data_IF_667017330043
#
_entry.id   IF_667017330043
#
_cell.length_a   1.000
_cell.length_b   1.000
_cell.length_c   1.000
_cell.angle_alpha   90.00
_cell.angle_beta   90.00
_cell.angle_gamma   90.00
#
_symmetry.space_group_name_H-M   'P 1'
#
loop_
_entity.id
_entity.type
_entity.pdbx_description
1 polymer ?
#
# COMPACT_ATOMS: atom_id res chain seq x y z
N UNK A 1 -17.47 -10.73 20.15
CA UNK A 1 -17.63 -9.48 20.26
C UNK A 1 -18.52 -8.95 19.11
N UNK A 2 -18.44 -8.55 18.18
CA UNK A 2 -18.54 -7.74 17.33
C UNK A 2 -20.01 -8.41 16.79
N UNK A 3 -20.08 -9.89 16.69
CA UNK A 3 -21.27 -10.46 16.50
C UNK A 3 -22.81 -9.99 17.23
N UNK A 4 -22.75 -9.31 18.57
CA UNK A 4 -23.88 -9.16 19.10
C UNK A 4 -24.35 -8.01 18.66
N UNK A 5 -24.07 -6.37 18.41
CA UNK A 5 -24.49 -5.15 18.25
C UNK A 5 -24.56 -5.84 16.46
N UNK A 6 -24.67 -6.38 15.45
CA UNK A 6 -24.83 -6.63 14.54
C UNK A 6 -26.20 -7.23 14.42
N UNK A 7 -26.76 -8.33 15.27
CA UNK A 7 -27.30 -9.10 15.45
C UNK A 7 -28.42 -8.26 16.49
N UNK A 8 -28.26 -7.43 17.23
CA UNK A 8 -29.22 -6.68 17.87
C UNK A 8 -29.56 -5.30 16.47
N UNK A 9 -28.88 -4.92 16.13
CA UNK A 9 -29.64 -4.13 14.85
C UNK A 9 -30.21 -4.96 13.67
N UNK A 10 -30.77 -6.34 13.51
CA UNK A 10 -30.54 -6.69 12.39
C UNK A 10 -30.05 -6.11 11.04
N UNK A 11 -28.62 -5.86 11.16
CA UNK A 11 -27.61 -5.54 10.40
C UNK A 11 -26.59 -6.40 9.71
N UNK A 12 -26.27 -6.41 8.43
CA UNK A 12 -25.30 -7.20 7.96
C UNK A 12 -24.11 -7.18 8.69
N UNK A 13 -23.49 -8.60 8.69
CA UNK A 13 -21.87 -8.62 9.01
C UNK A 13 -21.13 -7.59 8.40
N UNK A 14 -21.31 -6.99 6.92
CA UNK A 14 -20.09 -6.24 6.36
C UNK A 14 -20.49 -4.85 6.33
N UNK A 15 -19.50 -4.02 6.41
CA UNK A 15 -19.11 -2.29 6.92
C UNK A 15 -19.66 -1.58 7.93
N UNK A 16 -19.22 -2.63 9.27
CA UNK A 16 -20.31 -1.62 10.42
C UNK A 16 -19.23 -0.98 10.72
N UNK A 17 -19.13 -0.74 12.02
CA UNK A 17 -17.66 -0.33 13.09
C UNK A 17 -17.07 -1.63 13.40
N UNK A 18 -16.06 -1.46 14.06
CA UNK A 18 -15.23 -2.43 14.06
C UNK A 18 -14.36 -2.09 15.38
N UNK A 19 -13.71 -2.97 16.26
CA UNK A 19 -12.99 -2.84 17.17
C UNK A 19 -11.80 -2.95 16.14
N UNK A 20 -10.85 -1.91 16.61
CA UNK A 20 -9.65 -2.12 15.46
C UNK A 20 -9.09 -2.83 16.88
N UNK A 21 -7.55 -4.06 16.68
CA UNK A 21 -6.32 -4.26 17.44
C UNK A 21 -5.43 -3.34 17.25
N UNK A 22 -5.24 -3.09 18.50
CA UNK A 22 -4.15 -1.80 18.51
C UNK A 22 -2.65 -2.64 18.01
N UNK A 23 -2.57 -3.97 17.87
CA UNK A 23 -0.78 -4.38 17.46
C UNK A 23 -0.72 -4.47 16.08
N UNK A 24 -2.21 -4.59 15.32
CA UNK A 24 -1.88 -4.95 13.88
C UNK A 24 -2.61 -4.95 13.00
N UNK A 25 -3.20 -4.76 12.11
CA UNK A 25 -4.55 -4.24 10.43
C UNK A 25 -4.50 -5.96 10.76
N UNK A 26 -5.44 -6.33 10.59
CA UNK A 26 -6.62 -7.50 10.25
C UNK A 26 -6.01 -7.81 8.46
N UNK A 27 -5.34 -8.29 8.14
CA UNK A 27 -5.01 -8.39 6.67
C UNK A 27 -5.84 -9.43 5.60
N UNK A 28 -6.20 -10.41 6.80
CA UNK A 28 -7.72 -11.17 6.03
C UNK A 28 -8.75 -10.69 5.56
N UNK A 29 -9.09 -9.46 6.69
CA UNK A 29 -10.26 -8.49 6.16
C UNK A 29 -9.93 -7.78 5.24
N UNK A 30 -8.40 -7.30 5.04
CA UNK A 30 -8.13 -6.33 4.24
C UNK A 30 -8.12 -6.94 2.42
N UNK A 31 -7.82 -8.29 2.48
CA UNK A 31 -8.00 -9.33 1.28
C UNK A 31 -9.21 -9.43 1.17
N UNK A 32 -10.45 -9.94 2.27
CA UNK A 32 -11.87 -9.90 1.79
C UNK A 32 -12.28 -8.72 0.95
N UNK A 33 -11.79 -7.58 2.07
CA UNK A 33 -12.16 -6.08 1.02
C UNK A 33 -11.76 -5.87 -0.36
N UNK A 34 -10.86 -6.10 -0.59
CA UNK A 34 -10.63 -6.10 -2.02
C UNK A 34 -11.03 -7.41 -2.65
N UNK A 35 -11.50 -8.53 -2.17
CA UNK A 35 -11.62 -9.68 -3.13
C UNK A 35 -13.51 -9.15 -3.89
N UNK A 36 -14.25 -8.69 -2.50
CA UNK A 36 -15.49 -8.26 -2.11
C UNK A 36 -15.59 -7.09 -3.38
N UNK A 37 -14.58 -6.29 -3.74
CA UNK A 37 -14.38 -4.89 -4.58
C UNK A 37 -14.42 -5.51 -6.36
N UNK A 38 -13.47 -6.50 -6.39
CA UNK A 38 -13.48 -7.35 -7.88
C UNK A 38 -14.65 -8.09 -8.20
N UNK A 39 -15.30 -8.58 -6.95
CA UNK A 39 -16.33 -9.59 -7.86
C UNK A 39 -17.89 -8.81 -7.50
N UNK A 40 -17.89 -7.99 -6.51
CA UNK A 40 -19.16 -7.39 -6.06
C UNK A 40 -19.96 -6.34 -6.79
N UNK A 41 -18.56 -5.63 -7.58
CA UNK A 41 -19.23 -4.43 -8.33
C UNK A 41 -19.28 -4.30 -9.51
N UNK A 42 -19.79 -5.37 -10.02
CA UNK A 42 -19.86 -5.72 -11.45
C UNK A 42 -18.47 -5.23 -12.18
N UNK A 43 -17.75 -5.26 -12.03
CA UNK A 43 -16.50 -4.95 -12.52
C UNK A 43 -16.84 -3.44 -12.29
N UNK A 44 -17.08 -2.38 -11.99
CA UNK A 44 -16.98 -0.82 -11.99
C UNK A 44 -16.01 -0.86 -10.68
N UNK A 45 -15.10 -1.56 -10.08
CA UNK A 45 -14.19 -1.57 -9.57
C UNK A 45 -12.36 -1.87 -10.46
N UNK A 46 -12.77 -3.06 -11.32
CA UNK A 46 -11.76 -3.56 -12.58
C UNK A 46 -11.75 -2.55 -13.10
N UNK A 47 -12.91 -2.19 -13.91
CA UNK A 47 -13.05 -1.17 -14.92
C UNK A 47 -13.13 0.31 -14.43
N UNK A 48 -12.74 1.05 -13.71
CA UNK A 48 -13.08 2.26 -12.68
C UNK A 48 -13.70 3.31 -13.96
N UNK A 49 -14.63 3.63 -13.30
CA UNK A 49 -15.51 4.60 -14.33
C UNK A 49 -14.19 5.32 -14.35
N UNK A 50 -13.53 6.00 -14.18
CA UNK A 50 -12.05 6.22 -14.15
C UNK A 50 -11.20 5.24 -15.62
N UNK A 51 -11.12 4.16 -15.57
CA UNK A 51 -10.56 3.36 -16.62
C UNK A 51 -11.12 3.32 -17.97
N UNK A 52 -12.64 3.74 -17.84
CA UNK A 52 -13.63 3.04 -18.99
C UNK A 52 -13.89 4.98 -19.43
N UNK A 53 -13.76 5.56 -19.19
CA UNK A 53 -14.48 7.23 -19.11
C UNK A 53 -12.83 8.15 -19.59
N UNK A 54 -11.81 7.73 -18.93
CA UNK A 54 -10.65 8.93 -18.90
C UNK A 54 -10.01 7.99 -20.19
N UNK A 55 -9.64 6.95 -20.64
CA UNK A 55 -8.42 6.75 -21.77
C UNK A 55 -8.20 5.48 -22.07
N UNK A 56 -9.09 5.27 -23.48
CA UNK A 56 -8.15 4.23 -24.52
C UNK A 56 -6.41 4.36 -24.53
N UNK A 57 -6.05 5.05 -23.55
CA UNK A 57 -4.61 5.71 -23.85
C UNK A 57 -3.94 5.61 -22.23
N UNK A 58 -4.66 4.92 -21.13
CA UNK A 58 -3.61 4.91 -20.05
C UNK A 58 -3.40 3.29 -19.77
N UNK A 59 -2.88 2.70 -20.88
CA UNK A 59 -2.11 1.84 -20.75
C UNK A 59 -0.88 1.99 -19.46
N UNK A 60 -0.63 0.38 -18.84
CA UNK A 60 0.57 0.43 -18.04
C UNK A 60 1.81 0.03 -19.22
N UNK A 61 3.10 1.17 -18.57
CA UNK A 61 4.44 0.47 -19.20
C UNK A 61 4.66 -0.53 -19.45
N UNK A 62 4.90 -1.04 -21.05
CA UNK A 62 5.27 -2.41 -21.62
C UNK A 62 6.37 -2.80 -20.42
N UNK A 63 7.44 -2.27 -19.88
CA UNK A 63 8.39 -2.56 -19.20
C UNK A 63 8.80 -2.15 -17.63
N UNK A 64 7.17 -2.11 -17.04
CA UNK A 64 7.30 -1.60 -15.37
C UNK A 64 8.06 -2.76 -14.77
N UNK A 65 9.36 -2.31 -14.21
CA UNK A 65 9.73 -2.81 -13.06
C UNK A 65 8.94 -2.77 -11.49
N UNK A 66 9.30 -3.96 -10.99
CA UNK A 66 8.82 -4.51 -9.83
C UNK A 66 9.40 -5.11 -9.02
N UNK A 67 9.35 -5.19 -7.57
CA UNK A 67 9.47 -6.08 -6.85
C UNK A 67 8.84 -7.44 -6.84
N UNK A 68 9.42 -8.65 -7.09
CA UNK A 68 8.46 -9.81 -6.87
C UNK A 68 8.77 -10.04 -5.40
N UNK A 69 8.18 -10.07 -4.56
CA UNK A 69 7.98 -10.10 -3.48
C UNK A 69 8.14 -12.13 -3.20
N UNK A 70 7.55 -12.73 -3.75
CA UNK A 70 7.77 -13.99 -3.84
C UNK A 70 9.46 -14.38 -4.06
N UNK A 71 10.06 -13.99 -5.47
CA UNK A 71 11.25 -13.83 -5.89
C UNK A 71 12.56 -13.13 -5.09
N UNK A 72 12.06 -12.53 -3.67
CA UNK A 72 12.79 -11.60 -3.25
C UNK A 72 13.57 -10.32 -4.65
N UNK A 73 13.28 -9.90 -5.78
CA UNK A 73 14.33 -9.98 -6.90
C UNK A 73 13.15 -8.85 -7.41
N UNK A 74 14.01 -7.52 -8.27
CA UNK A 74 13.64 -6.59 -9.29
C UNK A 74 13.29 -8.00 -10.28
N UNK A 75 12.16 -7.58 -11.20
CA UNK A 75 11.91 -8.21 -12.13
C UNK A 75 11.23 -7.36 -13.13
N UNK A 76 11.04 -7.30 -14.34
CA UNK A 76 9.92 -6.73 -15.26
C UNK A 76 8.07 -7.68 -14.93
N UNK A 77 7.69 -6.52 -14.84
CA UNK A 77 5.95 -7.40 -14.79
C UNK A 77 6.13 -7.94 -15.70
N UNK A 78 5.13 -9.17 -16.00
CA UNK A 78 4.93 -10.02 -16.60
C UNK A 78 3.09 -9.31 -17.67
N UNK A 79 3.03 -10.01 -18.46
CA UNK A 79 1.90 -9.54 -19.50
C UNK A 79 0.49 -9.81 -18.64
N UNK A 80 -0.59 -9.35 -17.96
CA UNK A 80 -1.88 -9.27 -17.51
C UNK A 80 -0.97 -9.45 -16.14
N UNK A 81 0.14 -9.49 -15.41
CA UNK A 81 0.59 -9.46 -13.95
C UNK A 81 -0.52 -7.89 -13.26
N UNK A 82 -0.41 -8.13 -12.03
CA UNK A 82 -1.22 -7.01 -11.54
C UNK A 82 -0.13 -7.07 -10.12
N UNK A 83 0.07 -5.64 -9.92
CA UNK A 83 0.71 -5.37 -8.77
C UNK A 83 -0.01 -4.14 -7.85
N UNK A 84 0.40 -3.67 -6.50
CA UNK A 84 0.21 -2.93 -5.93
C UNK A 84 1.87 -1.88 -5.91
N UNK A 85 1.00 -0.58 -5.67
CA UNK A 85 2.16 0.91 -5.49
C UNK A 85 1.96 1.03 -3.74
N UNK A 86 3.23 1.24 -3.82
CA UNK A 86 3.42 2.20 -2.49
C UNK A 86 3.39 3.74 -2.71
N UNK A 87 2.70 4.32 -2.19
CA UNK A 87 3.06 5.90 -1.66
C UNK A 87 3.39 6.00 -0.29
N UNK A 88 4.49 6.74 -0.34
CA UNK A 88 5.27 7.44 0.56
C UNK A 88 6.08 8.60 0.26
N UNK A 89 6.56 8.65 1.66
CA UNK A 89 7.76 10.43 1.22
C UNK A 89 9.05 10.21 1.63
N UNK A 90 9.90 10.21 0.79
CA UNK A 90 11.44 9.82 0.93
C UNK A 90 11.78 10.88 1.96
N UNK A 91 12.64 9.97 2.88
CA UNK A 91 13.55 10.58 3.46
C UNK A 91 14.50 11.74 2.85
N UNK A 92 14.82 12.75 3.41
CA UNK A 92 15.53 14.14 3.31
C UNK A 92 17.08 13.49 3.36
N UNK A 93 17.41 12.65 4.19
CA UNK A 93 18.65 11.87 4.18
C UNK A 93 19.16 11.43 3.38
N UNK A 94 20.30 11.34 2.72
CA UNK A 94 21.10 11.02 1.51
C UNK A 94 21.12 8.90 1.34
N UNK A 95 20.97 8.70 3.02
CA UNK A 95 21.54 7.35 3.30
C UNK A 95 20.23 6.35 2.58
N UNK A 96 18.93 6.71 2.23
CA UNK A 96 18.04 5.62 2.24
C UNK A 96 18.67 4.36 0.56
N UNK A 97 18.62 3.14 0.94
CA UNK A 97 18.54 2.31 0.05
C UNK A 97 17.92 2.51 -1.03
N UNK A 98 18.59 2.59 -2.56
CA UNK A 98 17.67 2.87 -3.38
C UNK A 98 18.47 2.37 -4.84
N UNK A 99 18.09 2.24 -5.79
CA UNK A 99 18.49 1.53 -6.89
C UNK A 99 19.60 2.04 -7.67
N UNK A 100 20.45 1.92 -8.45
CA UNK A 100 21.95 2.58 -8.91
C UNK A 100 22.26 1.61 -10.20
N UNK A 101 22.84 1.94 -11.13
CA UNK A 101 23.04 1.36 -12.11
C UNK A 101 24.36 0.35 -11.37
N UNK A 102 25.42 0.78 -9.92
CA UNK A 102 25.78 -0.43 -10.18
C UNK A 102 25.34 -1.69 -9.25
N UNK A 103 24.07 -1.37 -8.47
CA UNK A 103 23.59 -2.22 -8.00
C UNK A 103 21.98 -3.02 -8.61
N UNK A 104 21.34 -2.33 -9.71
CA UNK A 104 20.43 -2.67 -10.34
C UNK A 104 20.54 -4.30 -10.98
N UNK A 105 21.41 -4.85 -11.61
CA UNK A 105 21.78 -6.44 -11.99
C UNK A 105 22.20 -7.49 -10.94
N UNK A 106 22.48 -6.93 -10.04
CA UNK A 106 22.12 -7.67 -8.56
C UNK A 106 20.97 -7.84 -8.09
N UNK A 107 20.33 -6.42 -7.81
CA UNK A 107 18.92 -6.50 -7.32
C UNK A 107 17.76 -7.41 -8.28
N UNK A 108 18.24 -8.00 -9.26
CA UNK A 108 17.63 -8.39 -10.05
C UNK A 108 17.34 -10.39 -10.00
N UNK A 109 18.80 -10.94 -9.54
CA UNK A 109 18.86 -11.71 -9.29
C UNK A 109 17.72 -12.30 -8.69
N UNK A 110 17.24 -13.85 -8.30
CA UNK A 110 16.42 -14.43 -7.33
C UNK A 110 16.82 -13.98 -6.20
N UNK A 111 16.37 -13.92 -5.25
CA UNK A 111 16.78 -13.82 -3.94
C UNK A 111 17.48 -12.46 -3.16
N UNK A 112 18.03 -12.05 -4.36
CA UNK A 112 19.13 -10.97 -3.98
C UNK A 112 18.55 -9.80 -2.86
N UNK A 113 17.27 -9.36 -3.16
CA UNK A 113 16.80 -8.16 -2.20
C UNK A 113 16.45 -8.60 -0.86
N UNK A 114 16.73 -9.72 -0.65
CA UNK A 114 16.91 -10.69 0.94
C UNK A 114 17.85 -10.04 1.67
N UNK A 115 18.81 -10.33 1.32
CA UNK A 115 20.37 -9.83 1.70
C UNK A 115 20.41 -8.45 2.08
N UNK A 116 19.28 -7.50 0.96
CA UNK A 116 19.26 -5.96 1.93
C UNK A 116 17.83 -5.90 2.54
N UNK A 117 17.44 -6.57 2.85
CA UNK A 117 16.36 -6.78 3.89
C UNK A 117 15.83 -6.04 5.04
N UNK A 118 16.79 -5.99 5.42
CA UNK A 118 16.76 -5.41 6.91
C UNK A 118 17.77 -3.81 6.40
N UNK A 119 18.54 -3.70 5.94
CA UNK A 119 18.89 -2.91 5.22
C UNK A 119 17.57 -1.70 4.63
N UNK A 120 16.68 -2.27 4.33
CA UNK A 120 15.37 -1.50 3.71
C UNK A 120 15.02 -0.87 4.76
N UNK A 121 14.43 0.67 4.52
CA UNK A 121 13.31 1.42 5.62
C UNK A 121 12.50 0.56 5.59
N UNK A 122 11.85 0.73 6.96
CA UNK A 122 10.59 0.04 7.20
C UNK A 122 9.63 0.16 6.74
N UNK A 123 8.67 1.23 5.71
CA UNK A 123 8.14 1.27 5.04
C UNK A 123 7.72 0.40 4.11
N UNK A 124 9.39 0.50 3.49
CA UNK A 124 9.20 -0.55 1.96
C UNK A 124 9.38 -2.00 2.68
N UNK A 125 10.01 -2.85 3.82
CA UNK A 125 9.68 -3.55 3.87
C UNK A 125 7.94 -4.30 4.31
N UNK A 126 7.40 -2.95 5.28
CA UNK A 126 6.23 -3.22 5.15
C UNK A 126 5.06 -3.35 4.12
N UNK A 127 5.52 -2.59 2.99
CA UNK A 127 5.30 -2.81 1.54
C UNK A 127 5.14 -4.08 0.34
N UNK A 128 6.46 -4.69 1.06
CA UNK A 128 6.73 -6.10 0.57
C UNK A 128 5.84 -7.01 1.12
N UNK A 129 5.92 -7.00 2.65
CA UNK A 129 5.05 -7.99 3.74
C UNK A 129 3.55 -7.98 3.28
N UNK A 130 3.02 -6.68 3.22
CA UNK A 130 1.47 -6.05 3.15
C UNK A 130 1.13 -6.71 1.61
N UNK A 131 1.83 -6.79 0.72
CA UNK A 131 1.80 -7.41 -0.31
C UNK A 131 1.61 -8.69 -0.64
N UNK A 132 2.44 -9.16 0.08
CA UNK A 132 2.44 -11.00 0.44
C UNK A 132 1.31 -11.42 0.96
N UNK A 133 0.85 -10.55 1.87
CA UNK A 133 -0.16 -10.99 3.00
C UNK A 133 -1.33 -10.26 2.18
N UNK A 134 -1.55 -9.84 1.40
CA UNK A 134 -3.02 -9.21 0.34
C UNK A 134 -3.00 -9.97 0.03
N UNK A 135 -2.18 -11.34 -0.96
CA UNK A 135 -1.86 -12.55 -1.53
C UNK A 135 -1.66 -11.99 -3.25
N UNK A 136 -1.04 -10.77 -3.37
CA UNK A 136 -0.82 -10.22 -4.48
C UNK A 136 1.23 -10.72 -4.59
N UNK A 137 1.60 -10.67 -5.97
CA UNK A 137 3.09 -11.28 -6.04
C UNK A 137 3.85 -9.83 -6.02
N UNK A 138 3.17 -8.56 -7.25
CA UNK A 138 4.28 -7.67 -7.11
C UNK A 138 4.04 -6.09 -6.49
N UNK A 139 4.77 -5.45 -6.40
CA UNK A 139 4.69 -4.33 -5.62
C UNK A 139 5.83 -3.38 -6.36
N UNK A 140 4.88 -2.05 -7.04
CA UNK A 140 5.65 -0.95 -7.16
C UNK A 140 6.03 -0.14 -6.04
N UNK A 141 7.79 0.21 -6.25
CA UNK A 141 8.09 1.09 -4.94
C UNK A 141 9.47 2.09 -5.40
N UNK A 142 9.08 3.18 -6.04
CA UNK A 142 9.95 3.94 -6.70
C UNK A 142 11.44 3.85 -6.30
N UNK A 143 11.67 4.24 -5.11
CA UNK A 143 13.10 3.78 -4.78
C UNK A 143 13.89 2.26 -4.94
N UNK A 144 12.93 1.72 -5.26
CA UNK A 144 13.43 0.15 -5.82
C UNK A 144 13.12 -0.30 -7.06
N UNK A 145 12.18 0.69 -7.96
CA UNK A 145 12.00 0.53 -9.25
C UNK A 145 12.16 1.31 -10.03
N UNK A 146 13.42 2.52 -9.57
CA UNK A 146 13.69 3.58 -10.81
C UNK A 146 14.84 3.95 -10.06
N UNK A 147 15.84 3.49 -11.27
CA UNK A 147 17.75 3.64 -11.04
C UNK A 147 17.47 4.80 -11.23
N UNK A 148 18.25 5.58 -10.03
CA UNK A 148 18.48 6.92 -9.22
C UNK A 148 19.62 7.82 -9.85
N UNK A 149 20.47 6.96 -10.43
CA UNK A 149 21.84 7.49 -11.03
C UNK A 149 21.34 7.54 -12.80
N UNK A 150 20.34 6.69 -13.00
CA UNK A 150 20.12 7.40 -14.49
C UNK A 150 19.12 8.49 -14.63
N UNK A 151 19.36 9.67 -15.26
CA UNK A 151 18.41 10.45 -15.53
C UNK A 151 17.32 10.14 -16.25
N UNK A 152 17.44 8.99 -17.49
CA UNK A 152 16.73 8.71 -18.59
C UNK A 152 15.57 7.62 -18.17
N UNK A 153 16.06 6.72 -17.01
CA UNK A 153 14.99 6.19 -16.41
C UNK A 153 14.47 6.57 -15.12
N UNK A 154 14.87 7.61 -14.70
CA UNK A 154 14.28 8.15 -13.94
C UNK A 154 13.36 9.60 -14.60
N UNK A 155 13.46 10.11 -15.70
CA UNK A 155 12.46 10.98 -16.68
C UNK A 155 11.58 9.79 -17.30
N UNK A 156 11.78 8.75 -17.45
CA UNK A 156 10.69 7.69 -18.13
C UNK A 156 9.57 7.16 -17.19
N UNK A 157 10.11 6.94 -15.69
CA UNK A 157 9.15 6.67 -14.55
C UNK A 157 8.65 7.97 -13.99
N UNK A 158 8.85 8.96 -14.21
CA UNK A 158 7.83 10.13 -13.47
C UNK A 158 7.20 10.70 -14.33
N UNK A 159 7.73 10.48 -15.80
CA UNK A 159 6.23 10.71 -17.03
C UNK A 159 5.36 9.81 -16.88
N UNK A 160 5.57 8.38 -16.36
CA UNK A 160 4.65 7.53 -16.39
C UNK A 160 4.12 7.20 -15.10
N UNK A 161 4.34 8.07 -14.06
CA UNK A 161 4.12 7.70 -12.70
C UNK A 161 1.95 7.20 -12.91
N UNK A 162 1.58 8.66 -13.03
CA UNK A 162 0.16 8.86 -13.19
C UNK A 162 -0.80 7.13 -13.90
N UNK A 163 0.32 6.55 -14.66
CA UNK A 163 -0.35 5.58 -14.90
C UNK A 163 -0.04 4.65 -14.70
N UNK A 164 0.94 4.13 -13.68
CA UNK A 164 1.65 3.30 -12.78
C UNK A 164 0.88 3.59 -11.49
N UNK A 165 0.49 4.11 -11.04
CA UNK A 165 -0.26 4.35 -9.77
C UNK A 165 -2.00 3.88 -10.23
N UNK A 166 -2.47 4.26 -11.57
CA UNK A 166 -3.49 4.27 -12.05
C UNK A 166 -4.21 2.66 -12.61
N UNK A 167 -3.21 2.30 -12.91
CA UNK A 167 -2.85 0.68 -13.15
C UNK A 167 -2.65 -0.45 -11.69
N UNK A 168 -2.18 0.08 -10.89
CA UNK A 168 -2.21 -0.21 -9.59
C UNK A 168 -3.42 -1.04 -9.41
N UNK A 169 -3.48 -2.02 -8.81
CA UNK A 169 -5.01 -3.05 -7.55
C UNK A 169 -5.32 -2.13 -6.71
N UNK A 170 -4.02 -1.67 -6.06
CA UNK A 170 -4.51 -0.99 -4.71
C UNK A 170 -3.34 0.07 -4.37
N UNK A 171 -3.27 1.07 -3.80
CA UNK A 171 -1.80 2.04 -3.21
C UNK A 171 -1.89 1.80 -2.03
N UNK A 172 -1.01 1.25 -1.36
CA UNK A 172 -0.66 1.55 -0.19
C UNK A 172 0.05 2.78 0.35
N UNK A 173 -0.41 3.31 1.25
CA UNK A 173 -0.37 5.12 1.59
C UNK A 173 0.54 5.25 2.94
N UNK A 174 1.38 5.54 2.83
CA UNK A 174 2.25 5.67 4.64
C UNK A 174 2.05 6.71 4.85
N UNK A 175 0.62 6.92 5.34
CA UNK A 175 0.15 8.33 5.98
C UNK A 175 0.37 8.71 7.44
N UNK A 176 2.00 8.51 7.77
CA UNK A 176 2.37 9.03 9.09
C UNK A 176 2.39 9.98 9.48
N UNK A 177 1.64 10.57 10.82
CA UNK A 177 1.78 11.81 11.07
C UNK A 177 3.19 12.56 11.84
N UNK A 178 4.42 11.45 11.62
CA UNK A 178 5.59 11.68 11.94
C UNK A 178 5.72 13.40 11.73
N UNK A 179 6.24 14.28 12.44
CA UNK A 179 6.49 15.62 12.87
C UNK A 179 8.25 15.83 11.59
N UNK A 180 8.71 14.68 11.03
CA UNK A 180 9.84 14.96 10.30
C UNK A 180 9.88 14.82 8.81
N UNK A 181 8.19 15.13 8.60
CA UNK A 181 8.22 14.98 7.18
C UNK A 181 8.64 13.76 6.30
N UNK A 182 9.42 12.86 6.66
CA UNK A 182 9.79 11.70 5.83
C UNK A 182 9.30 10.43 6.49
N UNK A 183 8.69 9.73 5.82
CA UNK A 183 7.67 8.64 5.93
C UNK A 183 8.44 7.43 5.85
N UNK A 184 9.59 7.18 5.41
CA UNK A 184 10.16 6.22 4.77
C UNK A 184 10.43 4.96 5.88
N UNK A 185 11.18 5.59 6.70
CA UNK A 185 11.65 4.69 8.15
C UNK A 185 10.22 4.64 8.77
N UNK A 186 8.96 5.00 8.91
CA UNK A 186 8.20 4.96 10.23
C UNK A 186 7.54 3.84 10.12
N UNK A 187 7.31 2.95 8.98
CA UNK A 187 6.80 1.92 8.48
C UNK A 187 5.16 2.25 8.16
N UNK A 188 4.45 1.08 7.52
CA UNK A 188 2.80 1.87 7.27
C UNK A 188 2.21 1.57 8.76
N UNK A 189 1.40 2.75 9.00
CA UNK A 189 0.92 2.87 10.53
C UNK A 189 -0.47 2.12 9.88
N UNK A 190 -0.47 0.92 11.58
CA UNK A 190 -1.32 -0.14 11.60
C UNK A 190 -1.13 -1.13 11.27
N UNK A 191 -0.27 -1.48 10.45
CA UNK A 191 0.18 -2.70 10.00
C UNK A 191 1.12 -3.32 10.95
N UNK A 192 2.05 -3.33 11.32
CA UNK A 192 3.38 -3.70 12.47
C UNK A 192 2.16 -2.70 13.84
N UNK A 193 2.86 -3.54 14.82
CA UNK A 193 2.65 -3.03 16.36
C UNK A 193 3.80 -1.88 15.81
N UNK A 194 3.58 -0.64 16.18
CA UNK A 194 4.04 0.79 16.35
C UNK A 194 3.86 1.76 17.71
N UNK A 195 4.79 1.88 18.38
CA UNK A 195 4.48 2.86 19.58
C UNK A 195 3.75 4.15 19.00
N UNK A 196 2.95 4.51 19.95
CA UNK A 196 1.99 5.51 19.66
C UNK A 196 0.53 4.70 19.02
N UNK A 197 0.26 3.87 19.01
CA UNK A 197 -1.07 3.24 18.23
C UNK A 197 -2.10 4.18 18.60
N UNK A 198 -3.19 3.91 18.01
CA UNK A 198 -4.32 5.22 18.40
C UNK A 198 -4.90 4.47 19.20
N UNK A 199 -5.59 4.85 20.29
CA UNK A 199 -6.43 4.49 21.36
C UNK A 199 -7.89 4.35 20.81
N UNK A 200 -8.45 3.53 20.40
CA UNK A 200 -10.27 3.09 19.65
C UNK A 200 -10.73 3.81 21.22
N UNK A 201 -11.55 4.39 21.21
CA UNK A 201 -12.61 4.59 22.25
C UNK A 201 -13.68 3.89 21.92
N UNK A 202 -14.07 3.15 23.02
CA UNK A 202 -15.39 2.06 22.88
C UNK A 202 -16.03 2.61 23.77
N UNK A 203 -17.64 2.05 23.91
CA UNK A 203 -18.14 2.37 25.10
C UNK A 203 -19.42 0.79 25.20
N UNK A 204 -19.62 0.20 25.93
CA UNK A 204 -20.96 -0.64 26.19
C UNK A 204 -22.26 -0.11 26.87
N UNK A 205 -23.14 0.57 26.20
CA UNK A 205 -24.15 0.71 26.20
C UNK A 205 -25.29 -0.06 25.68
N UNK A 206 -26.35 -0.72 26.88
CA UNK A 206 -27.22 -2.01 26.66
C UNK A 206 -26.64 -2.69 25.63
N UNK A 207 -27.24 -3.23 24.69
CA UNK A 207 -26.96 -4.81 23.72
C UNK A 207 -25.59 -4.37 22.74
N UNK A 208 -25.21 -3.01 22.57
CA UNK A 208 -24.71 -2.22 21.67
C UNK A 208 -23.07 -1.91 21.98
N UNK A 209 -21.88 -2.25 21.45
CA UNK A 209 -20.82 -2.12 21.23
C UNK A 209 -20.73 -0.49 20.36
N UNK A 210 -20.25 0.62 20.89
CA UNK A 210 -20.25 1.55 20.66
C UNK A 210 -18.66 2.12 20.40
N UNK A 211 -18.21 2.26 19.29
CA UNK A 211 -16.63 2.16 18.51
C UNK A 211 -16.32 3.93 17.70
N UNK A 212 -15.36 4.79 18.36
CA UNK A 212 -15.01 5.66 17.76
C UNK A 212 -14.74 5.18 16.04
N UNK A 213 -15.02 6.09 15.11
CA UNK A 213 -14.78 5.85 13.47
C UNK A 213 -13.20 6.70 13.55
N UNK A 214 -12.25 6.20 12.17
CA UNK A 214 -10.96 6.85 12.42
C UNK A 214 -11.78 8.21 10.95
N UNK A 215 -10.86 9.19 11.69
CA UNK A 215 -10.83 9.86 10.49
C UNK A 215 -11.04 9.59 9.03
N UNK A 216 -11.89 10.01 8.05
CA UNK A 216 -11.92 9.50 6.68
C UNK A 216 -10.84 10.00 6.07
N UNK A 217 -10.22 8.56 5.32
CA UNK A 217 -9.28 8.75 4.38
C UNK A 217 -9.37 10.48 3.76
N UNK A 218 -10.33 10.79 3.61
CA UNK A 218 -10.27 12.36 3.30
C UNK A 218 -9.43 13.54 4.02
N UNK A 219 -9.80 13.25 5.13
CA UNK A 219 -9.49 14.05 6.18
C UNK A 219 -7.86 13.30 6.70
N UNK A 220 -7.12 12.24 6.84
CA UNK A 220 -6.66 12.02 6.88
C UNK A 220 -5.42 12.39 5.86
N UNK A 221 -5.95 12.63 4.47
CA UNK A 221 -4.87 12.89 3.36
C UNK A 221 -4.70 14.29 3.36
N UNK A 222 -5.84 14.99 4.26
CA UNK A 222 -5.66 16.55 4.15
C UNK A 222 -5.43 16.76 5.36
N UNK A 223 -4.77 16.65 6.47
CA UNK A 223 -4.14 16.75 7.40
C UNK A 223 -2.62 16.09 7.76
N UNK A 224 -2.37 15.14 5.95
CA UNK A 224 -0.79 14.59 6.51
C UNK A 224 -0.53 16.16 6.01
N UNK A 225 1.11 15.79 5.88
CA UNK A 225 2.36 16.02 5.18
C UNK A 225 1.90 16.73 4.02
N UNK A 226 1.57 15.56 3.00
CA UNK A 226 1.12 15.44 1.94
C UNK A 226 -0.12 16.68 1.04
N UNK A 227 -0.77 17.73 2.09
CA UNK A 227 -1.23 18.63 1.85
C UNK A 227 -0.89 20.01 1.96
N UNK A 228 0.60 19.57 2.49
CA UNK A 228 1.23 21.65 3.27
C UNK A 228 2.25 21.61 2.10
#
# INVERSE_FOLDING_TARGET
MLHTSCRALNLGSKFHGRRLDPSRADMALARRWLNECEWEHNGLCKTSLGIQILHTNMKRPLELRVVDVQSMCLTTIPLGGRYLALSYRWSSSNTNFKTTNSNIDDLKAMGSLMRYYYDLPTTLQDAIDCTLELGERYVWIDALCIIRDCKADFVKYVRQMHRIYNNAIITLVAASLAKSGDTQADGLPGYRSQDGCFMQHTAHIQDLDLCTVYAQLGQTIVTNIWSQ
#
